data_IF_005300671575
#
_entry.id   IF_005300671575
#
_cell.length_a   1.000
_cell.length_b   1.000
_cell.length_c   1.000
_cell.angle_alpha   90.00
_cell.angle_beta   90.00
_cell.angle_gamma   90.00
#
_symmetry.space_group_name_H-M   'P 1'
#
loop_
_entity.id
_entity.type
_entity.pdbx_description
1 polymer ?
#
# COMPACT_ATOMS: atom_id res chain seq x y z
N UNK A 1 -17.42 11.88 -6.65
CA UNK A 1 -17.10 11.14 -7.59
C UNK A 1 -17.28 9.52 -7.64
N UNK A 2 -17.87 8.73 -6.50
CA UNK A 2 -18.50 7.69 -6.35
C UNK A 2 -19.39 7.29 -7.57
N UNK A 3 -20.78 8.01 -7.55
CA UNK A 3 -21.80 7.89 -8.44
C UNK A 3 -21.06 7.94 -9.65
N UNK A 4 -20.66 8.89 -10.19
CA UNK A 4 -20.21 9.34 -11.48
C UNK A 4 -19.20 7.75 -12.17
N UNK A 5 -18.74 6.99 -11.08
CA UNK A 5 -18.04 6.10 -11.71
C UNK A 5 -18.95 4.75 -11.24
N UNK A 6 -19.93 4.59 -10.88
CA UNK A 6 -20.77 3.73 -10.70
C UNK A 6 -21.48 3.69 -11.91
N UNK A 7 -21.70 4.64 -12.67
CA UNK A 7 -22.38 5.38 -13.60
C UNK A 7 -22.19 4.94 -14.78
N UNK A 8 -20.52 5.08 -14.55
CA UNK A 8 -19.66 5.05 -16.34
C UNK A 8 -19.57 3.18 -16.26
N UNK A 9 -19.46 2.48 -15.13
CA UNK A 9 -19.38 1.09 -14.92
C UNK A 9 -20.17 0.39 -15.74
N UNK A 10 -22.02 1.17 -14.76
CA UNK A 10 -23.30 0.40 -15.50
C UNK A 10 -23.33 0.79 -16.84
N UNK A 11 -23.23 1.91 -17.45
CA UNK A 11 -22.63 1.94 -18.68
C UNK A 11 -21.99 1.02 -19.27
N UNK A 12 -20.74 0.98 -19.05
CA UNK A 12 -20.09 -0.07 -19.85
C UNK A 12 -20.53 -1.51 -19.49
N UNK A 13 -21.17 -1.71 -18.71
CA UNK A 13 -21.42 -3.30 -18.06
C UNK A 13 -22.96 -3.36 -18.67
N UNK A 14 -23.43 -2.65 -19.48
CA UNK A 14 -25.11 -2.38 -19.49
C UNK A 14 -25.57 -3.31 -18.50
N UNK A 15 -25.28 -3.20 -17.09
CA UNK A 15 -26.12 -3.48 -15.40
C UNK A 15 -26.03 -2.45 -14.97
N UNK A 16 -27.00 -1.75 -13.46
CA UNK A 16 -26.53 -1.44 -12.69
C UNK A 16 -25.35 -2.16 -11.88
N UNK A 17 -24.63 -1.04 -11.93
CA UNK A 17 -23.05 -1.25 -11.16
C UNK A 17 -22.78 -1.01 -9.65
N UNK A 18 -22.35 -1.60 -8.81
CA UNK A 18 -21.88 -1.27 -7.42
C UNK A 18 -20.37 -0.84 -7.55
N UNK A 19 -19.99 -0.65 -6.07
CA UNK A 19 -18.19 -0.18 -5.82
C UNK A 19 -17.36 -1.47 -6.16
N UNK A 20 -17.75 -2.72 -6.18
CA UNK A 20 -17.21 -4.09 -6.32
C UNK A 20 -17.10 -4.04 -7.81
N UNK A 21 -18.00 -4.02 -8.25
CA UNK A 21 -18.11 -4.07 -10.11
C UNK A 21 -16.94 -2.56 -10.71
N UNK A 22 -16.95 -1.95 -10.03
CA UNK A 22 -16.24 -0.79 -10.51
C UNK A 22 -14.25 -1.76 -10.07
N UNK A 23 -14.42 -2.35 -9.09
CA UNK A 23 -13.27 -3.01 -8.43
C UNK A 23 -12.83 -3.73 -9.37
N UNK A 24 -14.00 -4.71 -9.97
CA UNK A 24 -13.49 -5.95 -10.83
C UNK A 24 -13.06 -5.38 -12.10
N UNK A 25 -13.27 -4.12 -12.38
CA UNK A 25 -12.84 -3.35 -14.01
C UNK A 25 -11.67 -3.16 -14.15
N UNK A 26 -10.91 -2.77 -12.54
CA UNK A 26 -10.08 -2.51 -12.56
C UNK A 26 -9.65 -1.00 -11.62
N UNK A 27 -10.98 -0.18 -12.26
CA UNK A 27 -11.22 1.28 -11.34
C UNK A 27 -11.15 1.21 -10.03
N UNK A 28 -10.03 1.53 -9.63
CA UNK A 28 -10.05 1.72 -7.95
C UNK A 28 -10.42 3.15 -7.92
N UNK A 29 -11.19 3.43 -6.73
CA UNK A 29 -11.03 5.00 -6.21
C UNK A 29 -9.63 5.15 -6.16
N UNK A 30 -9.69 6.66 -6.14
CA UNK A 30 -8.82 7.52 -6.32
C UNK A 30 -7.75 7.33 -5.24
N UNK A 31 -8.47 7.54 -3.95
CA UNK A 31 -7.86 7.45 -2.89
C UNK A 31 -6.80 5.90 -2.82
N UNK A 32 -7.70 4.46 -3.18
CA UNK A 32 -7.28 3.17 -2.84
C UNK A 32 -6.23 3.22 -3.73
N UNK A 33 -6.27 3.52 -4.38
CA UNK A 33 -5.04 3.55 -6.15
C UNK A 33 -3.77 4.48 -5.45
N UNK A 34 -3.89 5.41 -4.77
CA UNK A 34 -2.77 6.38 -3.92
C UNK A 34 -2.72 5.20 -3.18
N UNK A 35 -2.99 4.54 -1.90
CA UNK A 35 -2.58 3.93 -1.00
C UNK A 35 -1.96 2.75 -1.77
N UNK A 36 -2.22 2.26 -2.96
CA UNK A 36 -1.56 0.94 -3.54
C UNK A 36 -0.61 1.19 -3.90
N UNK A 37 -0.10 2.47 -4.65
CA UNK A 37 0.88 2.84 -5.38
C UNK A 37 2.06 3.35 -4.61
N UNK A 38 1.54 3.79 -2.91
CA UNK A 38 2.50 4.02 -1.90
C UNK A 38 3.05 2.80 -1.20
N UNK A 39 2.06 1.41 -0.79
CA UNK A 39 2.79 -0.26 -1.10
C UNK A 39 3.57 -0.60 -1.74
N UNK A 40 3.40 -0.59 -3.24
CA UNK A 40 4.25 -0.82 -4.08
C UNK A 40 5.75 -0.26 -4.06
N UNK A 41 5.77 1.35 -3.91
CA UNK A 41 6.77 2.02 -3.40
C UNK A 41 7.80 1.17 -2.10
N UNK A 42 6.78 1.05 -1.33
CA UNK A 42 7.15 0.91 0.22
C UNK A 42 7.94 -0.55 0.33
N UNK A 43 7.44 -1.33 -0.56
CA UNK A 43 7.79 -2.42 -0.46
C UNK A 43 9.25 -2.32 -1.38
N UNK A 44 9.08 -1.97 -2.66
CA UNK A 44 10.55 -1.78 -2.99
C UNK A 44 11.66 -1.14 -2.30
N UNK A 45 11.24 0.13 -1.79
CA UNK A 45 12.36 0.75 -0.75
C UNK A 45 13.09 -0.91 0.04
N UNK A 46 11.90 -1.53 0.98
CA UNK A 46 12.22 -2.50 1.82
C UNK A 46 13.71 -3.72 1.17
N UNK A 47 12.71 -4.25 -0.02
CA UNK A 47 13.47 -5.58 -0.72
C UNK A 47 14.27 -5.33 -2.04
N UNK A 48 14.36 -3.77 -2.58
CA UNK A 48 14.82 -4.04 -3.48
C UNK A 48 15.55 -2.01 -3.32
N UNK A 49 16.23 -2.20 -2.33
CA UNK A 49 16.92 -0.59 -2.21
C UNK A 49 17.36 0.26 -3.24
N UNK A 50 17.95 -0.81 -4.07
CA UNK A 50 19.04 -0.36 -5.43
C UNK A 50 17.79 0.49 -6.35
N UNK A 51 16.44 0.29 -6.66
CA UNK A 51 15.56 0.37 -7.34
C UNK A 51 14.59 1.98 -7.31
N UNK A 52 15.35 2.61 -5.67
CA UNK A 52 14.46 3.47 -4.73
C UNK A 52 15.53 4.63 -4.65
N UNK A 53 14.33 5.53 -5.05
CA UNK A 53 15.39 7.01 -5.02
C UNK A 53 15.62 7.87 -3.72
N UNK A 54 16.96 8.12 -3.39
CA UNK A 54 17.48 8.70 -2.42
C UNK A 54 16.66 9.41 -1.43
N UNK A 55 15.82 10.62 -2.22
CA UNK A 55 15.22 11.09 -1.24
C UNK A 55 13.70 10.82 -1.08
N UNK A 56 13.30 8.99 -1.71
CA UNK A 56 11.69 8.63 -1.05
C UNK A 56 12.60 7.67 0.06
N UNK A 57 13.76 8.03 0.94
CA UNK A 57 14.13 6.38 1.44
C UNK A 57 13.19 6.37 2.80
N UNK A 58 12.74 5.26 3.13
CA UNK A 58 12.09 4.54 4.08
C UNK A 58 12.95 4.11 5.37
N UNK A 59 12.38 4.52 6.27
CA UNK A 59 13.68 3.66 7.73
C UNK A 59 13.32 2.52 8.48
N UNK A 60 13.75 1.69 8.13
CA UNK A 60 13.25 -0.03 8.68
C UNK A 60 13.33 0.20 10.16
N UNK A 61 12.42 -0.31 10.46
CA UNK A 61 12.31 -0.45 12.37
C UNK A 61 13.25 -1.69 12.67
N UNK A 62 14.64 -0.69 13.40
CA UNK A 62 15.56 -2.44 14.06
C UNK A 62 15.35 -2.05 15.62
N UNK A 63 14.22 -2.84 16.19
CA UNK A 63 14.27 -2.87 17.63
C UNK A 63 15.75 -3.06 18.43
N UNK A 64 16.75 -2.41 19.38
CA UNK A 64 17.61 -2.81 20.21
C UNK A 64 17.94 -4.28 20.79
N UNK A 65 16.22 -5.18 21.35
CA UNK A 65 16.27 -6.02 21.61
C UNK A 65 15.09 -6.54 20.43
N UNK A 66 14.79 -8.31 20.09
CA UNK A 66 14.18 -8.91 19.72
C UNK A 66 13.04 -9.42 20.51
N UNK A 67 11.96 -8.49 19.45
CA UNK A 67 10.65 -8.62 20.69
C UNK A 67 9.54 -9.72 19.51
N UNK A 68 8.55 -10.22 19.95
CA UNK A 68 7.76 -11.54 19.28
C UNK A 68 6.75 -10.80 18.44
N UNK A 69 7.05 -9.52 18.77
CA UNK A 69 5.65 -8.27 17.55
C UNK A 69 6.76 -7.57 16.47
N UNK A 70 8.34 -8.33 16.52
CA UNK A 70 9.05 -8.09 15.39
C UNK A 70 9.06 -9.12 14.26
N UNK A 71 8.14 -10.02 14.21
CA UNK A 71 8.60 -11.34 13.46
C UNK A 71 8.27 -10.92 12.12
N UNK A 72 7.91 -10.05 11.37
CA UNK A 72 7.58 -9.40 10.22
C UNK A 72 8.28 -7.63 9.87
N UNK A 73 8.92 -7.04 8.95
CA UNK A 73 9.56 -5.84 8.71
C UNK A 73 8.39 -4.51 8.82
N UNK A 74 9.21 -3.70 9.78
CA UNK A 74 8.26 -2.65 10.32
C UNK A 74 8.83 -1.25 9.90
N UNK A 75 8.63 -0.19 9.61
CA UNK A 75 9.19 1.40 9.48
C UNK A 75 9.15 1.56 10.75
N UNK A 76 10.28 3.39 10.44
CA UNK A 76 10.04 4.04 12.19
C UNK A 76 8.75 4.99 11.56
N UNK A 77 7.86 5.35 12.26
CA UNK A 77 7.50 6.72 11.92
C UNK A 77 7.31 7.86 12.39
N UNK A 78 7.77 8.89 11.69
CA UNK A 78 8.91 10.25 11.75
C UNK A 78 7.43 10.71 12.67
N UNK A 79 8.40 11.72 13.61
CA UNK A 79 7.30 12.69 14.29
C UNK A 79 6.45 13.53 13.67
N UNK A 80 7.20 14.43 12.46
CA UNK A 80 6.69 15.10 11.60
C UNK A 80 5.62 14.81 10.39
N UNK A 81 4.37 15.18 10.91
CA UNK A 81 3.21 14.76 10.63
C UNK A 81 2.54 15.09 9.16
N UNK A 82 2.05 14.68 8.23
CA UNK A 82 1.68 14.84 6.87
C UNK A 82 2.82 14.23 6.16
N UNK A 83 4.01 14.01 6.21
CA UNK A 83 4.99 12.99 5.35
C UNK A 83 4.73 12.12 4.67
N UNK A 84 5.07 12.13 3.47
CA UNK A 84 5.10 10.58 2.84
C UNK A 84 5.93 9.51 3.63
N UNK A 85 6.72 10.10 4.32
CA UNK A 85 6.98 8.31 5.32
C UNK A 85 6.57 8.33 6.34
N UNK A 86 5.21 9.85 7.33
CA UNK A 86 4.44 8.96 7.61
C UNK A 86 3.58 8.24 7.43
N UNK A 87 2.58 8.76 6.14
CA UNK A 87 1.32 8.04 5.16
C UNK A 87 1.90 6.93 5.19
N UNK A 88 2.99 6.72 4.24
CA UNK A 88 3.61 5.33 4.11
C UNK A 88 4.13 4.23 5.12
N UNK A 89 4.84 4.81 6.25
CA UNK A 89 5.22 4.08 7.27
C UNK A 89 3.65 3.58 8.17
N UNK A 90 2.31 4.30 8.57
CA UNK A 90 1.36 3.68 8.68
C UNK A 90 0.62 2.96 8.25
N UNK A 91 0.39 2.97 6.66
CA UNK A 91 0.03 1.92 5.90
C UNK A 91 0.52 0.78 5.43
N UNK A 92 1.85 0.69 5.73
CA UNK A 92 2.67 -0.45 5.68
C UNK A 92 2.25 -1.10 6.88
N UNK A 93 2.33 -0.40 8.41
CA UNK A 93 2.55 -1.15 9.57
C UNK A 93 1.58 -1.58 10.16
N UNK A 94 0.19 -1.34 9.36
CA UNK A 94 -1.23 -1.48 9.26
C UNK A 94 -1.73 -2.89 8.69
N UNK A 95 -0.37 -3.53 7.69
CA UNK A 95 -0.77 -4.65 7.06
C UNK A 95 -0.60 -6.09 7.93
N UNK A 96 -1.19 -6.98 7.85
CA UNK A 96 -0.70 -8.24 8.47
C UNK A 96 0.89 -8.52 8.33
N UNK A 97 1.27 -9.35 9.42
CA UNK A 97 3.02 -9.81 9.24
C UNK A 97 3.03 -10.44 8.47
N UNK A 98 1.90 -11.53 7.35
CA UNK A 98 2.29 -12.13 6.71
C UNK A 98 2.26 -11.90 5.31
N UNK A 99 1.88 -10.97 4.59
CA UNK A 99 1.59 -9.38 3.54
C UNK A 99 3.10 -8.92 4.06
N UNK A 100 3.42 -8.10 4.93
CA UNK A 100 4.91 -7.60 5.37
C UNK A 100 6.22 -7.95 5.14
N UNK A 101 6.03 -9.56 5.58
CA UNK A 101 6.97 -10.35 4.99
C UNK A 101 7.42 -10.79 3.92
N UNK A 102 6.07 -10.87 2.92
CA UNK A 102 6.41 -11.16 1.26
C UNK A 102 7.59 -10.02 0.80
N UNK A 103 8.88 -11.11 0.29
CA UNK A 103 9.64 -10.80 -0.26
C UNK A 103 9.42 -10.40 -1.85
N UNK A 104 8.15 -11.16 -2.38
CA UNK A 104 7.82 -11.00 -4.18
C UNK A 104 6.50 -9.57 -4.08
N UNK A 105 7.40 -8.93 -4.98
CA UNK A 105 6.06 -7.99 -5.04
C UNK A 105 4.68 -8.24 -5.73
N UNK A 106 4.37 -9.59 -6.75
CA UNK A 106 3.33 -9.87 -7.47
C UNK A 106 2.61 -10.60 -6.59
N UNK A 107 3.43 -11.48 -5.34
CA UNK A 107 2.65 -12.10 -4.50
C UNK A 107 1.67 -11.04 -3.47
N UNK A 108 2.35 -9.90 -3.31
CA UNK A 108 2.29 -9.14 -1.98
C UNK A 108 1.07 -7.86 -3.06
N UNK A 109 0.91 -7.99 -4.02
CA UNK A 109 0.02 -6.98 -4.57
C UNK A 109 -1.54 -7.96 -5.04
N UNK A 110 -1.01 -9.16 -4.78
CA UNK A 110 -2.65 -9.80 -5.16
C UNK A 110 -3.52 -9.75 -3.28
N UNK A 111 -2.64 -10.08 -2.40
CA UNK A 111 -2.95 -10.35 -1.05
C UNK A 111 -3.51 -8.45 -0.78
#
# INVERSE_FOLDING_TARGET
>A
MERVKNAAASFVTNRYCSGKDVSQLGWLPTLERTQLNLLKHTHRAIYNKDSCPEYLTLEVYNPERTLRSNAAPRLSIPLIKGTFQETTANLFNDLPPEVRSCADLNVFMRE
#
